data_IF_181951492514
#
_entry.id   IF_181951492514
#
_cell.length_a   1.000
_cell.length_b   1.000
_cell.length_c   1.000
_cell.angle_alpha   90.00
_cell.angle_beta   90.00
_cell.angle_gamma   90.00
#
_symmetry.space_group_name_H-M   'P 1'
#
loop_
_entity.id
_entity.type
_entity.pdbx_description
1 polymer ?
#
# COMPACT_ATOMS: atom_id res chain seq x y z
N UNK A 1 7.33 11.71 -12.21
CA UNK A 1 6.65 10.22 -13.12
C UNK A 1 5.12 10.60 -12.84
N UNK A 2 5.07 10.68 -14.66
CA UNK A 2 3.60 10.59 -14.88
C UNK A 2 3.04 8.95 -14.70
N UNK A 3 1.69 9.28 -15.24
CA UNK A 3 0.97 7.83 -15.59
C UNK A 3 1.78 6.96 -16.59
N UNK A 4 1.98 7.54 -17.36
CA UNK A 4 2.72 6.59 -18.87
C UNK A 4 4.19 6.37 -18.76
N UNK A 5 4.64 7.23 -17.73
CA UNK A 5 5.85 6.74 -17.71
C UNK A 5 5.81 5.80 -15.91
N UNK A 6 5.15 5.53 -15.34
CA UNK A 6 4.88 4.44 -14.52
C UNK A 6 4.39 3.00 -14.97
N UNK A 7 3.50 3.37 -16.30
CA UNK A 7 3.25 2.26 -17.15
C UNK A 7 4.54 1.18 -17.56
N UNK A 8 4.63 2.45 -18.30
CA UNK A 8 6.19 2.12 -18.92
C UNK A 8 7.45 1.20 -18.14
N UNK A 9 7.46 2.25 -17.29
CA UNK A 9 8.72 1.66 -15.97
C UNK A 9 8.31 0.21 -15.68
N UNK A 10 7.09 -0.46 -14.87
CA UNK A 10 6.54 -1.57 -14.83
C UNK A 10 6.67 -2.58 -16.05
N UNK A 11 5.67 -1.81 -17.21
CA UNK A 11 6.06 -2.97 -17.82
C UNK A 11 7.68 -3.72 -18.45
N UNK A 12 8.70 -2.29 -18.28
CA UNK A 12 10.39 -2.68 -18.78
C UNK A 12 10.37 -3.91 -17.51
N UNK A 13 9.95 -3.30 -16.33
CA UNK A 13 10.51 -4.68 -14.96
C UNK A 13 10.28 -5.60 -15.35
N UNK A 14 8.55 -5.89 -16.23
CA UNK A 14 8.27 -6.88 -16.19
C UNK A 14 8.98 -7.73 -17.33
N UNK A 15 10.20 -7.01 -17.92
CA UNK A 15 10.32 -7.33 -19.13
C UNK A 15 9.29 -8.22 -20.68
N UNK A 16 8.04 -7.18 -20.88
CA UNK A 16 7.05 -7.36 -21.29
C UNK A 16 7.26 -6.70 -22.86
N UNK A 17 6.68 -6.66 -23.90
CA UNK A 17 6.16 -5.30 -24.66
C UNK A 17 5.14 -4.50 -24.72
N UNK A 18 4.97 -3.67 -25.26
CA UNK A 18 3.53 -3.10 -25.44
C UNK A 18 3.09 -3.77 -26.24
N UNK A 19 2.96 -4.11 -27.27
CA UNK A 19 1.98 -5.53 -27.46
C UNK A 19 1.79 -6.70 -26.84
N UNK A 20 2.74 -7.50 -26.22
CA UNK A 20 2.00 -8.11 -25.07
C UNK A 20 1.41 -8.06 -23.83
N UNK A 21 1.94 -6.44 -23.32
CA UNK A 21 0.86 -5.76 -22.40
C UNK A 21 -0.53 -4.93 -23.05
N UNK A 22 -0.42 -5.18 -24.08
CA UNK A 22 -1.45 -4.65 -25.04
C UNK A 22 -2.88 -6.34 -25.08
N UNK A 23 -2.24 -7.40 -25.53
CA UNK A 23 -3.04 -8.31 -24.97
C UNK A 23 -3.65 -8.95 -23.84
N UNK A 24 -2.46 -8.28 -23.10
CA UNK A 24 -2.98 -9.12 -21.42
C UNK A 24 -3.93 -8.30 -21.24
N UNK A 25 -3.99 -7.05 -20.97
CA UNK A 25 -4.97 -5.85 -21.11
C UNK A 25 -6.49 -5.65 -21.66
N UNK A 26 -5.96 -6.36 -23.25
CA UNK A 26 -7.46 -6.13 -23.76
C UNK A 26 -7.50 -4.89 -24.35
N UNK A 27 -6.56 -3.73 -24.52
CA UNK A 27 -6.59 -2.34 -24.79
C UNK A 27 -5.67 -2.49 -26.17
N UNK A 28 -5.98 -1.96 -27.05
CA UNK A 28 -5.26 -1.29 -28.34
C UNK A 28 -3.89 -1.18 -28.16
N UNK A 29 -3.09 -1.72 -29.08
CA UNK A 29 -1.78 -1.37 -28.82
C UNK A 29 -1.72 -0.17 -29.56
N UNK A 30 -2.38 0.75 -30.29
CA UNK A 30 -2.06 1.82 -30.55
C UNK A 30 -2.19 2.88 -29.18
N UNK A 31 -2.97 2.45 -28.61
CA UNK A 31 -3.37 3.24 -27.22
C UNK A 31 -2.77 2.95 -25.94
N UNK A 32 -2.27 2.11 -25.69
CA UNK A 32 -0.43 1.69 -24.81
C UNK A 32 0.50 2.32 -25.27
N UNK A 33 0.56 2.37 -26.72
CA UNK A 33 1.85 3.51 -26.97
C UNK A 33 1.43 4.73 -26.68
N UNK A 34 -0.09 5.08 -26.78
CA UNK A 34 -0.71 6.49 -26.43
C UNK A 34 -0.59 6.87 -25.22
N UNK A 35 -0.42 5.83 -24.33
CA UNK A 35 -0.49 6.29 -22.76
C UNK A 35 1.28 6.37 -22.10
N UNK A 36 1.56 5.37 -22.88
CA UNK A 36 3.39 5.25 -22.31
C UNK A 36 4.18 6.24 -22.96
N UNK A 37 3.18 7.35 -24.31
CA UNK A 37 3.95 8.95 -24.72
C UNK A 37 3.38 9.62 -23.82
N UNK A 38 2.67 9.78 -23.29
CA UNK A 38 1.62 10.71 -22.58
C UNK A 38 0.19 11.57 -23.25
N UNK A 39 0.62 10.88 -24.80
CA UNK A 39 -0.63 11.68 -25.68
C UNK A 39 -1.41 11.40 -25.20
N UNK A 40 -1.93 10.50 -24.45
CA UNK A 40 -3.31 10.33 -23.97
C UNK A 40 -3.17 9.94 -22.62
N UNK A 41 -3.96 10.16 -21.48
CA UNK A 41 -4.39 10.08 -20.40
C UNK A 41 -5.34 8.44 -20.02
N UNK A 42 -5.07 6.90 -19.43
CA UNK A 42 -6.07 5.93 -18.94
C UNK A 42 -7.03 6.36 -18.19
N UNK A 43 -8.21 5.86 -18.37
CA UNK A 43 -9.11 6.13 -17.34
C UNK A 43 -9.28 4.81 -16.37
N UNK A 44 -9.68 5.44 -15.40
CA UNK A 44 -9.21 4.46 -13.77
C UNK A 44 -9.46 3.50 -13.98
N UNK A 45 -10.99 2.47 -15.09
CA UNK A 45 -10.94 1.37 -15.84
C UNK A 45 -9.54 0.62 -15.99
N UNK A 46 -9.12 1.82 -17.36
CA UNK A 46 -7.69 1.23 -18.01
C UNK A 46 -6.84 0.99 -17.00
N UNK A 47 -6.63 1.57 -16.25
CA UNK A 47 -5.70 1.66 -15.24
C UNK A 47 -5.78 0.64 -14.78
N UNK A 48 -6.96 0.25 -14.06
CA UNK A 48 -7.03 -0.62 -13.57
C UNK A 48 -6.42 -2.53 -13.91
N UNK A 49 -6.75 -2.58 -15.09
CA UNK A 49 -6.74 -3.82 -16.36
C UNK A 49 -4.78 -3.78 -16.65
N UNK A 50 -4.47 -2.42 -16.44
CA UNK A 50 -2.92 -2.15 -16.96
C UNK A 50 -1.95 -2.30 -15.68
N UNK A 51 -2.62 -2.09 -14.24
CA UNK A 51 -2.20 -2.12 -12.91
C UNK A 51 -2.24 -4.38 -12.57
N UNK A 52 -3.73 -4.70 -13.10
CA UNK A 52 -3.40 -6.34 -12.48
C UNK A 52 -2.41 -7.00 -13.84
N UNK A 53 -2.57 -5.85 -15.30
CA UNK A 53 -1.61 -6.92 -16.17
C UNK A 53 -0.29 -6.90 -15.92
N UNK A 54 0.28 -6.12 -14.89
CA UNK A 54 1.32 -5.89 -14.60
C UNK A 54 1.87 -5.99 -13.01
N UNK A 55 0.98 -6.59 -12.34
CA UNK A 55 0.81 -7.58 -10.99
C UNK A 55 1.88 -6.21 -10.23
N UNK A 56 0.49 -4.83 -10.38
CA UNK A 56 0.87 -3.75 -9.36
C UNK A 56 0.00 -3.13 -8.53
N UNK A 57 -0.20 -2.79 -7.77
CA UNK A 57 -1.28 -1.42 -7.26
C UNK A 57 -1.90 -0.77 -8.01
N UNK A 58 -2.89 -0.73 -8.56
CA UNK A 58 -3.66 0.29 -9.19
C UNK A 58 -2.97 1.96 -8.37
N UNK A 59 -2.65 1.88 -7.15
CA UNK A 59 -2.22 3.42 -6.89
C UNK A 59 -0.82 3.32 -7.08
N UNK A 60 0.07 2.59 -7.32
CA UNK A 60 1.42 2.46 -8.14
C UNK A 60 1.24 3.28 -9.47
N UNK A 61 0.60 3.03 -10.11
CA UNK A 61 0.27 3.65 -11.59
C UNK A 61 -0.18 5.26 -11.36
N UNK A 62 -1.24 5.33 -9.99
CA UNK A 62 -2.00 6.16 -10.14
C UNK A 62 -1.78 7.55 -9.11
N UNK A 63 -1.02 6.82 -8.57
CA UNK A 63 -0.67 7.70 -7.63
C UNK A 63 -1.47 7.59 -6.07
N UNK A 64 -0.86 7.16 -5.18
CA UNK A 64 -1.84 7.74 -3.78
C UNK A 64 -2.21 9.25 -2.89
N UNK A 65 -3.44 9.77 -3.57
CA UNK A 65 -3.12 11.15 -3.14
C UNK A 65 -3.29 11.07 -1.76
N UNK A 66 -2.08 11.83 -0.76
CA UNK A 66 -1.95 11.77 0.31
C UNK A 66 -3.14 12.35 1.12
N UNK A 67 -4.11 13.08 0.62
CA UNK A 67 -5.56 13.85 0.84
C UNK A 67 -6.53 12.63 1.79
N UNK A 68 -5.88 11.16 1.03
CA UNK A 68 -6.96 10.36 1.24
C UNK A 68 -6.81 9.75 2.37
N UNK A 69 -5.93 9.61 3.43
CA UNK A 69 -6.08 9.29 5.01
C UNK A 69 -5.51 10.68 6.10
N UNK A 70 -6.55 11.57 5.86
CA UNK A 70 -6.46 12.39 7.34
C UNK A 70 -6.86 11.56 8.13
N UNK A 71 -6.26 11.35 9.66
CA UNK A 71 -6.69 11.40 11.07
C UNK A 71 -6.33 12.17 11.83
N UNK A 72 -7.72 12.96 11.92
CA UNK A 72 -7.78 14.13 12.48
C UNK A 72 -8.64 14.19 13.53
N UNK A 73 -9.62 13.06 13.08
CA UNK A 73 -11.04 13.20 13.75
C UNK A 73 -11.87 11.71 14.34
N UNK A 74 -12.48 11.33 14.70
CA UNK A 74 -12.95 10.00 15.03
C UNK A 74 -13.78 9.51 13.66
N UNK A 75 -13.67 10.60 12.83
CA UNK A 75 -15.02 9.99 11.68
C UNK A 75 -14.05 9.31 10.93
N UNK A 76 -12.54 9.98 10.82
CA UNK A 76 -11.97 9.62 9.48
C UNK A 76 -10.76 8.43 10.21
N UNK A 77 -11.02 7.73 11.86
CA UNK A 77 -10.92 6.46 12.53
C UNK A 77 -11.75 5.64 12.06
N UNK A 78 -12.94 5.79 12.07
CA UNK A 78 -13.88 5.17 11.71
C UNK A 78 -13.86 4.52 10.02
N UNK A 79 -13.66 5.00 9.56
CA UNK A 79 -13.13 5.46 7.79
C UNK A 79 -12.15 4.46 7.62
N UNK A 80 -11.30 4.63 8.58
CA UNK A 80 -10.06 3.84 8.19
C UNK A 80 -10.17 2.31 8.48
N UNK A 81 -10.46 2.12 10.02
CA UNK A 81 -11.29 0.89 10.37
C UNK A 81 -12.33 0.34 9.04
N UNK A 82 -13.14 0.83 8.84
CA UNK A 82 -14.08 0.63 7.74
C UNK A 82 -13.02 -0.15 6.79
N UNK A 83 -12.53 0.67 6.09
CA UNK A 83 -11.93 0.64 4.59
C UNK A 83 -10.80 -1.09 4.97
N UNK A 84 -10.00 -0.93 6.06
CA UNK A 84 -9.15 -1.90 6.99
C UNK A 84 -10.05 -3.61 6.39
N UNK A 85 -10.91 -3.42 7.40
CA UNK A 85 -12.37 -4.60 7.32
C UNK A 85 -12.72 -5.16 5.95
N UNK A 86 -12.73 -3.94 5.25
CA UNK A 86 -13.31 -4.59 3.90
C UNK A 86 -12.35 -4.85 2.83
N UNK A 87 -11.50 -4.64 3.16
CA UNK A 87 -9.57 -5.23 2.65
C UNK A 87 -9.46 -6.32 3.56
N UNK A 88 -10.04 -6.79 4.14
CA UNK A 88 -9.81 -8.28 4.96
C UNK A 88 -8.40 -8.16 5.60
N UNK A 89 -7.94 -6.48 5.87
CA UNK A 89 -7.01 -6.57 6.89
C UNK A 89 -6.84 -6.67 8.48
N UNK A 90 -8.28 -6.70 8.79
CA UNK A 90 -8.55 -6.70 9.97
C UNK A 90 -10.19 -7.20 10.10
N UNK A 91 -10.17 -7.92 11.57
CA UNK A 91 -11.35 -8.62 11.97
C UNK A 91 -11.73 -8.19 12.76
N UNK A 92 -13.40 -8.07 13.64
CA UNK A 92 -13.97 -7.86 14.93
C UNK A 92 -13.48 -9.47 15.36
N UNK A 93 -12.90 -9.80 16.36
CA UNK A 93 -12.73 -11.20 17.44
C UNK A 93 -13.52 -10.91 18.17
N UNK A 94 -14.82 -11.88 18.98
CA UNK A 94 -15.25 -11.67 20.47
C UNK A 94 -16.32 -12.58 20.36
N UNK A 95 -17.11 -12.65 21.39
CA UNK A 95 -18.11 -13.72 21.93
C UNK A 95 -19.20 -12.53 20.95
N UNK A 96 -20.44 -13.85 20.40
CA UNK A 96 -21.86 -13.22 20.02
C UNK A 96 -22.89 -13.66 20.82
N UNK A 97 -23.69 -12.82 21.03
CA UNK A 97 -25.38 -13.79 21.72
C UNK A 97 -26.06 -14.01 20.27
N UNK A 98 -27.22 -14.43 21.35
CA UNK A 98 -27.90 -15.67 20.27
C UNK A 98 -28.59 -14.99 19.20
N UNK A 99 -28.69 -13.46 18.67
CA UNK A 99 -28.88 -12.58 17.62
C UNK A 99 -27.42 -12.27 16.93
N UNK A 100 -26.59 -13.16 17.08
CA UNK A 100 -25.44 -12.55 16.54
C UNK A 100 -24.56 -11.51 16.33
N UNK A 101 -25.17 -10.35 17.82
CA UNK A 101 -24.27 -9.26 17.62
C UNK A 101 -23.25 -9.51 18.41
N UNK A 102 -22.38 -8.77 18.85
CA UNK A 102 -21.10 -9.23 19.21
C UNK A 102 -21.15 -8.37 20.65
N UNK A 103 -20.56 -8.99 21.54
CA UNK A 103 -20.90 -8.28 23.48
C UNK A 103 -19.66 -7.86 23.31
N UNK A 104 -19.78 -6.30 23.07
CA UNK A 104 -18.65 -5.44 22.95
C UNK A 104 -17.23 -5.00 23.98
N UNK A 105 -18.03 -5.48 25.43
CA UNK A 105 -16.79 -5.56 26.50
C UNK A 105 -15.89 -6.77 26.11
N UNK A 106 -16.27 -7.43 25.63
CA UNK A 106 -15.17 -8.92 25.13
C UNK A 106 -14.79 -8.81 23.84
N UNK A 107 -14.71 -7.96 23.10
CA UNK A 107 -14.80 -7.65 21.61
C UNK A 107 -13.12 -6.84 21.65
N UNK A 108 -12.16 -7.44 20.26
CA UNK A 108 -11.18 -7.16 20.16
C UNK A 108 -11.00 -6.91 18.48
N UNK A 109 -10.11 -6.22 17.88
CA UNK A 109 -9.57 -6.04 16.34
C UNK A 109 -8.62 -6.87 16.15
N UNK A 110 -8.56 -7.80 15.49
CA UNK A 110 -6.96 -8.93 15.26
C UNK A 110 -7.00 -8.22 13.68
N UNK A 111 -5.61 -8.46 13.64
CA UNK A 111 -4.81 -8.58 11.97
C UNK A 111 -5.65 -9.87 11.83
N UNK A 112 -5.68 -9.64 10.90
CA UNK A 112 -6.21 -11.29 9.63
C UNK A 112 -4.67 -11.99 9.47
N UNK A 113 -4.88 -13.59 9.46
CA UNK A 113 -3.71 -14.59 9.66
C UNK A 113 -2.47 -13.71 7.68
N UNK A 114 -3.08 -13.40 7.49
CA UNK A 114 -2.17 -12.65 6.41
C UNK A 114 -1.23 -11.72 6.90
N UNK A 115 -2.39 -10.88 7.22
CA UNK A 115 -1.15 -9.66 8.13
C UNK A 115 -0.10 -9.97 9.71
N UNK A 116 -1.13 -10.96 10.23
CA UNK A 116 -0.38 -11.39 11.64
C UNK A 116 1.30 -11.97 10.93
N UNK A 117 1.73 -12.32 9.81
CA UNK A 117 2.73 -13.49 9.28
C UNK A 117 3.51 -12.22 9.07
N UNK A 118 3.54 -11.30 9.02
CA UNK A 118 4.58 -9.63 8.77
C UNK A 118 4.47 -8.82 10.16
N UNK A 119 3.11 -8.93 10.96
CA UNK A 119 3.29 -8.11 11.92
C UNK A 119 2.83 -7.96 13.44
N UNK A 120 3.29 -8.17 14.88
CA UNK A 120 3.03 -8.59 15.50
C UNK A 120 3.22 -7.29 16.68
N UNK A 121 2.25 -7.24 17.79
CA UNK A 121 2.11 -6.21 19.04
C UNK A 121 2.92 -6.64 19.80
N UNK A 122 3.66 -5.70 19.96
CA UNK A 122 4.64 -6.04 21.25
C UNK A 122 4.71 -4.79 22.46
N UNK A 123 4.13 -5.34 23.04
CA UNK A 123 4.54 -4.49 24.74
C UNK A 123 2.70 -4.55 24.64
N UNK A 124 2.93 -5.18 26.03
CA UNK A 124 1.56 -5.00 27.17
C UNK A 124 2.15 -5.20 28.45
N UNK A 125 3.37 -5.99 28.65
CA UNK A 125 4.13 -6.49 29.88
C UNK A 125 5.40 -6.10 29.98
N UNK A 126 5.25 -4.91 30.73
CA UNK A 126 6.51 -4.77 32.06
C UNK A 126 5.61 -3.33 32.57
N UNK A 127 6.21 -3.41 33.86
CA UNK A 127 5.86 -2.53 34.63
C UNK A 127 6.57 -0.99 34.68
N UNK A 128 7.32 -1.07 33.70
CA UNK A 128 8.70 0.34 33.57
C UNK A 128 7.33 1.28 32.76
N UNK A 129 6.98 1.91 33.12
CA UNK A 129 5.86 3.03 32.41
C UNK A 129 6.07 4.48 31.43
N UNK A 130 7.57 3.53 30.71
CA UNK A 130 6.90 4.78 29.70
C UNK A 130 7.61 4.31 28.01
N UNK A 131 6.93 3.17 27.94
CA UNK A 131 7.05 2.80 26.28
C UNK A 131 5.46 2.41 26.03
N UNK A 132 5.10 2.85 24.95
CA UNK A 132 4.30 2.81 23.99
C UNK A 132 4.01 1.40 23.20
N UNK A 133 3.12 0.72 23.22
CA UNK A 133 3.00 -0.68 22.13
C UNK A 133 3.27 -0.38 21.00
N UNK A 134 4.07 -1.21 20.59
CA UNK A 134 4.87 -0.92 19.67
C UNK A 134 3.94 -2.13 17.99
N UNK A 135 4.21 -1.96 17.29
CA UNK A 135 3.86 -2.64 15.96
C UNK A 135 5.21 -3.48 15.27
N UNK A 136 5.54 -4.42 15.35
CA UNK A 136 6.92 -5.45 14.94
C UNK A 136 6.49 -5.88 13.90
N UNK A 137 7.06 -5.22 13.00
CA UNK A 137 7.22 -5.69 11.63
C UNK A 137 8.30 -7.47 11.69
N UNK A 138 7.61 -8.33 11.74
CA UNK A 138 8.23 -9.93 11.91
C UNK A 138 8.92 -10.43 10.59
N UNK A 139 9.02 -10.05 9.64
CA UNK A 139 9.62 -9.69 8.17
C UNK A 139 11.25 -9.28 8.20
N UNK A 140 12.15 -9.21 8.18
CA UNK A 140 13.35 -8.58 8.39
C UNK A 140 13.04 -7.90 6.79
N UNK A 141 13.25 -8.58 5.61
CA UNK A 141 13.03 -8.17 4.48
C UNK A 141 12.15 -7.03 4.51
N UNK A 142 11.14 -7.02 4.75
CA UNK A 142 9.90 -5.62 4.96
C UNK A 142 10.53 -4.49 5.48
N UNK A 143 10.83 -4.87 6.35
CA UNK A 143 11.65 -3.85 7.39
C UNK A 143 12.67 -3.25 6.73
N UNK A 144 12.92 -3.65 6.86
CA UNK A 144 14.57 -3.31 5.70
C UNK A 144 14.13 -2.33 4.43
N UNK A 145 13.17 -2.54 3.85
CA UNK A 145 12.68 -2.19 2.86
C UNK A 145 11.90 -0.77 2.83
N UNK A 146 10.95 -0.79 4.77
CA UNK A 146 10.58 0.04 4.86
C UNK A 146 11.27 1.36 5.56
N UNK A 147 12.41 0.89 6.37
CA UNK A 147 13.55 1.74 6.51
C UNK A 147 14.25 2.61 5.80
N UNK A 148 15.25 1.55 4.91
CA UNK A 148 15.21 2.11 3.75
C UNK A 148 14.27 3.70 2.99
N UNK A 149 13.51 3.14 2.69
CA UNK A 149 12.12 4.10 2.21
C UNK A 149 12.14 5.54 3.46
N UNK A 150 11.93 5.32 4.43
CA UNK A 150 12.23 6.18 5.42
C UNK A 150 12.89 7.07 5.79
N UNK A 151 14.21 6.65 5.83
CA UNK A 151 15.43 7.91 5.38
C UNK A 151 15.24 8.73 4.11
N UNK A 152 15.43 7.85 3.36
CA UNK A 152 15.47 8.82 2.07
C UNK A 152 13.68 9.65 2.17
N UNK A 153 12.91 9.70 2.44
CA UNK A 153 11.93 10.68 2.62
C UNK A 153 12.16 11.54 3.38
N UNK A 154 13.27 11.03 4.88
CA UNK A 154 13.24 11.76 5.80
C UNK A 154 14.59 13.55 5.11
N UNK A 155 15.92 12.71 4.42
CA UNK A 155 17.05 13.23 4.02
C UNK A 155 15.75 14.51 2.85
N UNK A 156 15.11 13.90 2.24
CA UNK A 156 14.75 14.97 0.72
C UNK A 156 13.41 15.76 0.99
N UNK A 157 12.30 14.64 1.13
CA UNK A 157 11.12 15.68 1.83
C UNK A 157 10.73 16.40 2.76
N UNK A 158 11.01 16.09 3.92
CA UNK A 158 11.34 17.25 5.39
C UNK A 158 12.04 18.01 5.33
N UNK A 159 13.56 17.93 4.71
CA UNK A 159 14.14 18.94 4.39
C UNK A 159 14.20 20.07 3.13
N UNK A 160 13.29 20.04 1.92
CA UNK A 160 12.39 20.49 0.92
C UNK A 160 11.73 21.13 1.76
N UNK A 161 10.65 20.78 2.75
CA UNK A 161 9.21 21.32 3.85
C UNK A 161 10.08 22.19 4.38
N UNK A 162 11.00 22.36 4.79
CA UNK A 162 12.29 23.29 5.19
C UNK A 162 12.50 24.28 4.94
N UNK A 163 13.11 24.00 3.91
CA UNK A 163 13.93 24.84 2.95
C UNK A 163 12.75 25.92 2.14
N UNK A 164 11.56 25.20 2.01
CA UNK A 164 10.85 26.10 1.05
C UNK A 164 9.95 27.46 2.54
N UNK A 165 9.89 26.74 3.86
CA UNK A 165 9.78 27.64 4.72
C UNK A 165 10.45 29.30 5.06
N UNK A 166 11.92 28.70 4.28
CA UNK A 166 13.10 29.43 5.01
C UNK A 166 13.41 29.73 3.33
N UNK A 167 12.93 30.78 2.73
CA UNK A 167 13.12 32.51 1.24
C UNK A 167 14.46 32.03 1.58
N UNK A 168 15.31 31.55 0.07
CA UNK A 168 16.18 32.10 -0.85
C UNK A 168 16.38 31.57 -2.10
N UNK A 169 16.67 32.42 -3.05
CA UNK A 169 17.12 31.67 -4.27
C UNK A 169 16.34 30.59 -5.05
N UNK A 170 15.91 31.00 -5.69
CA UNK A 170 14.76 30.17 -6.57
C UNK A 170 15.51 29.08 -7.82
N UNK A 171 16.53 29.10 -8.12
CA UNK A 171 16.99 28.22 -9.48
C UNK A 171 18.03 27.21 -9.19
N UNK A 172 18.86 26.75 -8.18
CA UNK A 172 19.34 26.16 -7.78
C UNK A 172 18.91 25.07 -6.98
N UNK A 173 17.40 24.94 -6.21
CA UNK A 173 16.56 24.72 -5.42
C UNK A 173 15.76 23.63 -6.13
N UNK A 174 14.98 23.90 -7.71
CA UNK A 174 14.47 23.57 -8.43
C UNK A 174 15.22 21.71 -9.14
N UNK A 175 15.86 22.18 -9.08
CA UNK A 175 16.90 21.20 -9.86
C UNK A 175 17.29 20.32 -8.80
N UNK A 176 17.66 20.31 -7.50
CA UNK A 176 17.78 19.39 -6.78
C UNK A 176 16.32 18.93 -5.99
N UNK A 177 15.49 19.49 -6.01
CA UNK A 177 14.16 19.21 -5.51
C UNK A 177 13.78 18.24 -6.18
N UNK A 178 13.64 18.60 -8.02
CA UNK A 178 13.44 17.04 -8.81
C UNK A 178 13.75 16.09 -8.69
N UNK A 179 15.09 16.36 -8.54
CA UNK A 179 15.81 14.68 -8.63
C UNK A 179 15.76 14.04 -7.42
N UNK A 180 15.77 14.62 -6.28
CA UNK A 180 15.04 13.76 -4.95
C UNK A 180 13.77 13.34 -5.26
N UNK A 181 12.73 14.04 -5.91
CA UNK A 181 11.69 13.69 -5.85
C UNK A 181 11.47 12.67 -6.62
N UNK A 182 12.20 12.42 -8.19
CA UNK A 182 12.48 11.30 -9.35
C UNK A 182 12.97 10.45 -8.37
N UNK A 183 13.70 10.20 -7.51
CA UNK A 183 14.67 8.86 -6.84
C UNK A 183 13.63 8.51 -5.47
N UNK A 184 13.15 9.24 -5.08
CA UNK A 184 11.71 8.80 -4.33
C UNK A 184 11.15 8.24 -4.57
N UNK A 185 10.63 8.55 -6.23
CA UNK A 185 9.11 8.24 -6.54
C UNK A 185 9.48 6.50 -7.36
N UNK A 186 10.84 6.45 -7.60
CA UNK A 186 11.52 5.51 -7.84
C UNK A 186 11.79 4.53 -7.11
N UNK A 187 12.15 4.58 -6.15
CA UNK A 187 11.99 3.56 -4.93
C UNK A 187 10.83 3.39 -4.30
N UNK A 188 9.83 3.92 -4.31
CA UNK A 188 8.15 3.81 -4.10
C UNK A 188 8.09 2.79 -5.08
N UNK A 189 8.17 2.88 -6.68
CA UNK A 189 7.84 2.15 -7.66
C UNK A 189 8.49 0.45 -7.57
N UNK A 190 9.97 0.67 -7.36
CA UNK A 190 10.30 -0.50 -7.10
C UNK A 190 10.14 -1.21 -5.56
N UNK A 191 10.15 -0.85 -4.54
CA UNK A 191 9.21 -1.53 -3.66
C UNK A 191 7.92 -1.96 -3.75
N UNK A 192 6.97 -1.49 -4.35
CA UNK A 192 6.10 -1.52 -5.20
C UNK A 192 5.83 -2.76 -5.75
N UNK A 193 7.17 -3.12 -6.99
CA UNK A 193 7.01 -3.69 -7.88
C UNK A 193 7.16 -5.22 -7.40
N UNK A 194 7.43 -5.65 -5.87
CA UNK A 194 7.10 -6.90 -5.21
C UNK A 194 6.44 -7.99 -6.07
N UNK A 195 6.87 -8.92 -6.53
CA UNK A 195 5.35 -9.96 -6.95
C UNK A 195 5.35 -11.10 -5.89
N UNK A 196 6.06 -11.35 -4.94
CA UNK A 196 5.63 -12.42 -3.74
C UNK A 196 4.03 -12.32 -3.32
N UNK A 197 3.58 -13.17 -3.46
CA UNK A 197 2.12 -13.56 -3.02
C UNK A 197 2.00 -13.28 -1.56
N UNK A 198 1.34 -12.28 -1.19
CA UNK A 198 0.75 -12.23 0.47
C UNK A 198 0.12 -13.83 0.65
N UNK A 199 0.68 -14.73 1.51
CA UNK A 199 0.28 -16.28 1.33
C UNK A 199 -1.31 -16.35 2.09
N UNK A 200 -2.24 -16.32 1.88
CA UNK A 200 -3.76 -16.45 1.60
C UNK A 200 -4.26 -17.98 2.37
N UNK A 201 -3.80 -18.60 2.59
CA UNK A 201 -4.12 -19.92 3.09
C UNK A 201 -4.39 -19.99 4.62
N UNK A 202 -5.34 -19.19 4.86
CA UNK A 202 -6.33 -19.78 6.13
C UNK A 202 -7.00 -21.00 5.64
N UNK A 203 -6.71 -22.23 6.67
CA UNK A 203 -7.41 -22.93 6.52
C UNK A 203 -8.50 -22.52 7.57
N UNK A 204 -9.41 -22.76 6.41
CA UNK A 204 -11.13 -23.00 7.18
C UNK A 204 -11.30 -24.12 7.53
N UNK A 205 -10.89 -24.85 8.65
CA UNK A 205 -11.58 -26.08 9.35
C UNK A 205 -13.08 -25.88 9.23
N UNK A 206 -13.59 -26.27 7.69
CA UNK A 206 -15.11 -26.96 7.29
C UNK A 206 -14.57 -28.32 8.61
N UNK A 207 -14.87 -28.27 9.71
CA UNK A 207 -15.17 -29.72 10.23
C UNK A 207 -16.57 -29.21 9.80
N UNK A 208 -17.01 -30.15 8.66
CA UNK A 208 -18.57 -30.64 8.32
C UNK A 208 -18.52 -32.20 8.76
N UNK A 209 -18.37 -32.81 10.10
CA UNK A 209 -18.56 -33.71 10.94
C UNK A 209 -20.13 -33.68 10.91
N UNK A 210 -20.73 -34.16 9.96
CA UNK A 210 -22.04 -34.88 11.14
C UNK A 210 -21.78 -36.31 11.17
N UNK A 211 -22.21 -36.26 12.72
CA UNK A 211 -22.39 -37.37 13.96
C UNK A 211 -23.98 -37.19 14.03
N UNK A 212 -24.43 -38.16 13.39
CA UNK A 212 -26.49 -38.44 13.90
C UNK A 212 -25.65 -39.33 14.63
N UNK A 213 -26.10 -39.16 16.24
CA UNK A 213 -27.16 -40.57 16.61
C UNK A 213 -28.91 -40.04 16.62
#
# INVERSE_FOLDING_TARGET
MTIGEKIKYFRKQRGITQGELAELTGIHPVSIRKYETNKMQPLPPQVEKIAAALNVNFSAIYGMDQSAFRLETRGDLMGLLMTAYKAGLIQVDGPKDRYGAFKEEQCCIRLTPVLSQYFAVVGQEDENRNMLPALKVTDSSVLSDFIRWEGLYREGYLKDQELLTKGNSSEDKNYVADDFQEMLEQIELDLQASQKKLDKTCDHGDDADSETE
#
